data_IF_257443770357
#
_entry.id   IF_257443770357
#
_cell.length_a   1.000
_cell.length_b   1.000
_cell.length_c   1.000
_cell.angle_alpha   90.00
_cell.angle_beta   90.00
_cell.angle_gamma   90.00
#
_symmetry.space_group_name_H-M   'P 1'
#
loop_
_entity.id
_entity.type
_entity.pdbx_description
1 polymer ?
#
# COMPACT_ATOMS: atom_id res chain seq x y z
N UNK A 1 28.96 12.38 0.91
CA UNK A 1 28.37 13.77 0.54
C UNK A 1 29.07 14.94 0.92
N UNK A 2 30.12 16.02 0.14
CA UNK A 2 30.48 16.49 1.29
C UNK A 2 29.97 18.31 1.46
N UNK A 3 28.52 18.68 2.09
CA UNK A 3 27.94 19.57 2.14
C UNK A 3 26.29 19.56 1.46
N UNK A 4 25.69 18.49 0.82
CA UNK A 4 24.16 18.63 0.65
C UNK A 4 23.51 17.70 1.45
N UNK A 5 22.45 18.52 2.26
CA UNK A 5 21.11 17.98 2.59
C UNK A 5 20.69 16.85 1.65
N UNK A 6 20.14 15.83 1.64
CA UNK A 6 19.78 14.81 0.91
C UNK A 6 18.18 15.29 0.94
N UNK A 7 17.59 15.64 -0.23
CA UNK A 7 16.65 16.00 -0.32
C UNK A 7 15.38 14.69 -0.35
N UNK A 8 14.73 14.74 0.79
CA UNK A 8 14.50 12.62 1.38
C UNK A 8 14.05 11.96 0.34
N UNK A 9 14.85 10.85 0.36
CA UNK A 9 14.42 9.87 -0.41
C UNK A 9 13.41 9.57 -0.94
N UNK A 10 12.77 9.63 -1.86
CA UNK A 10 11.42 9.65 -2.12
C UNK A 10 11.15 9.07 -3.68
N UNK A 11 10.10 8.08 -3.92
CA UNK A 11 10.02 7.76 -5.03
C UNK A 11 9.13 8.73 -6.41
N UNK A 12 9.82 7.87 -7.26
CA UNK A 12 9.14 8.91 -8.83
C UNK A 12 7.65 8.33 -8.68
N UNK A 13 7.13 9.66 -8.98
CA UNK A 13 5.23 9.44 -8.97
C UNK A 13 4.85 9.52 -10.15
N UNK A 14 5.04 10.61 -10.86
CA UNK A 14 5.10 10.25 -12.54
C UNK A 14 5.96 9.72 -13.53
N UNK A 15 4.94 8.40 -13.58
CA UNK A 15 5.51 7.71 -14.79
C UNK A 15 4.80 7.37 -15.92
N UNK A 16 5.42 8.03 -17.20
CA UNK A 16 4.53 7.50 -18.55
C UNK A 16 4.87 6.69 -19.58
N UNK A 17 4.01 5.96 -19.91
CA UNK A 17 5.01 5.25 -21.00
C UNK A 17 5.64 6.08 -22.86
N UNK A 18 6.51 6.22 -23.43
CA UNK A 18 6.57 6.64 -24.26
C UNK A 18 7.46 5.77 -25.46
N UNK A 19 7.42 6.22 -26.72
CA UNK A 19 8.38 5.32 -27.94
C UNK A 19 9.24 4.16 -27.23
N UNK A 20 9.34 3.36 -28.09
CA UNK A 20 10.49 2.14 -27.73
C UNK A 20 11.06 1.61 -26.68
N UNK A 21 9.57 1.76 -25.37
CA UNK A 21 10.07 1.06 -24.21
C UNK A 21 10.63 1.94 -23.42
N UNK A 22 10.99 2.88 -23.54
CA UNK A 22 11.12 4.36 -23.15
C UNK A 22 10.26 4.64 -21.50
N UNK A 23 10.36 5.01 -20.87
CA UNK A 23 9.11 5.69 -19.86
C UNK A 23 10.09 7.15 -19.12
N UNK A 24 8.65 8.49 -19.23
CA UNK A 24 9.66 9.26 -18.92
C UNK A 24 9.18 9.45 -17.08
N UNK A 25 9.91 9.26 -16.37
CA UNK A 25 9.83 9.75 -15.32
C UNK A 25 10.05 11.26 -14.67
N UNK A 26 9.41 11.78 -14.13
CA UNK A 26 8.93 12.88 -13.37
C UNK A 26 8.25 13.06 -11.92
N UNK A 27 9.04 14.42 -11.37
CA UNK A 27 8.46 14.47 -10.05
C UNK A 27 9.23 16.29 -9.66
N UNK A 28 7.71 16.83 -9.09
CA UNK A 28 7.85 18.43 -8.26
C UNK A 28 9.05 18.32 -7.06
N UNK A 29 10.05 19.17 -7.20
CA UNK A 29 10.70 19.26 -5.83
C UNK A 29 10.37 20.72 -5.59
N UNK A 30 10.62 20.48 -4.34
CA UNK A 30 10.80 22.31 -3.43
C UNK A 30 11.69 22.03 -3.34
N UNK A 31 12.57 22.97 -3.91
CA UNK A 31 14.10 23.67 -4.08
C UNK A 31 14.33 24.22 -2.71
N UNK A 32 15.32 23.64 -1.89
CA UNK A 32 15.38 24.55 -0.64
C UNK A 32 16.04 25.79 -0.92
N UNK A 33 15.69 26.68 -0.10
CA UNK A 33 16.21 28.27 -0.01
C UNK A 33 17.61 28.68 -0.42
N UNK A 34 18.39 28.14 0.04
CA UNK A 34 20.04 28.07 -0.44
C UNK A 34 20.35 26.80 -1.47
N UNK A 35 19.93 26.18 -1.71
CA UNK A 35 20.17 25.28 -3.39
C UNK A 35 20.75 25.95 -4.57
N UNK A 36 21.94 25.54 -4.62
CA UNK A 36 22.46 26.29 -6.02
C UNK A 36 22.77 25.26 -6.70
N UNK A 37 22.99 23.73 -6.74
CA UNK A 37 23.49 23.08 -7.62
C UNK A 37 22.43 21.60 -7.38
N UNK A 38 21.94 20.96 -8.11
CA UNK A 38 20.94 19.48 -7.84
C UNK A 38 21.96 18.34 -8.81
N UNK A 39 22.01 17.33 -8.06
CA UNK A 39 22.68 15.87 -8.15
C UNK A 39 21.34 15.00 -8.70
N UNK A 40 21.44 13.91 -9.66
CA UNK A 40 20.33 13.25 -10.07
C UNK A 40 21.33 12.09 -10.29
N UNK A 41 20.86 11.17 -9.42
CA UNK A 41 21.56 9.65 -9.33
C UNK A 41 20.07 8.58 -9.79
N UNK A 42 20.43 7.66 -11.03
CA UNK A 42 20.18 6.50 -10.87
C UNK A 42 20.33 5.74 -10.38
N UNK A 43 19.87 4.40 -9.56
CA UNK A 43 20.25 3.66 -8.61
C UNK A 43 19.46 2.28 -8.76
N UNK A 44 20.28 1.13 -9.90
CA UNK A 44 19.56 -0.09 -9.88
C UNK A 44 19.99 -0.99 -8.53
N UNK A 45 18.86 -1.66 -8.08
CA UNK A 45 19.16 -2.42 -6.72
C UNK A 45 18.36 -3.56 -7.18
N UNK A 46 18.58 -4.55 -6.28
CA UNK A 46 17.95 -5.99 -6.12
C UNK A 46 17.75 -7.05 -7.12
N UNK A 47 18.98 -6.71 -8.10
CA UNK A 47 19.10 -7.46 -9.79
C UNK A 47 19.63 -8.45 -9.69
N UNK A 48 20.48 -9.43 -10.26
CA UNK A 48 21.70 -10.51 -10.79
C UNK A 48 21.78 -9.85 -11.72
N UNK A 49 21.44 -9.29 -12.66
CA UNK A 49 21.85 -9.14 -14.60
C UNK A 49 21.09 -7.97 -14.50
N UNK A 50 20.13 -7.18 -14.34
CA UNK A 50 19.79 -5.94 -14.98
C UNK A 50 20.59 -4.60 -15.24
N UNK A 51 20.48 -4.02 -16.22
CA UNK A 51 20.83 -2.71 -16.29
C UNK A 51 19.43 -1.41 -16.16
N UNK A 52 20.02 -0.31 -15.86
CA UNK A 52 18.98 0.52 -16.27
C UNK A 52 20.08 1.92 -16.70
N UNK A 53 18.84 2.61 -17.60
CA UNK A 53 19.83 3.58 -18.12
C UNK A 53 18.59 4.85 -18.09
N UNK A 54 19.54 5.90 -18.00
CA UNK A 54 18.33 7.56 -17.86
C UNK A 54 19.42 8.24 -19.01
N UNK A 55 18.69 8.66 -19.45
CA UNK A 55 19.38 10.10 -20.53
C UNK A 55 18.01 11.00 -20.54
N UNK A 56 19.07 12.41 -20.84
CA UNK A 56 18.36 14.04 -20.91
C UNK A 56 17.66 14.07 -19.75
N UNK A 57 18.48 14.03 -18.30
CA UNK A 57 17.56 14.59 -17.18
C UNK A 57 17.61 16.08 -17.33
N UNK A 58 16.00 16.54 -17.07
CA UNK A 58 15.74 18.10 -17.08
C UNK A 58 15.12 18.63 -15.78
N UNK A 59 15.86 20.04 -15.36
CA UNK A 59 14.69 20.62 -14.36
C UNK A 59 14.45 22.11 -14.97
N UNK A 60 13.18 22.11 -14.66
CA UNK A 60 12.29 23.17 -14.83
C UNK A 60 11.22 23.38 -14.08
N UNK A 61 11.12 24.74 -14.16
CA UNK A 61 11.08 25.70 -12.93
C UNK A 61 9.78 25.45 -13.55
N UNK A 62 8.56 25.18 -12.41
CA UNK A 62 7.01 25.09 -12.32
C UNK A 62 6.75 25.59 -11.33
N UNK A 63 5.25 25.45 -11.23
CA UNK A 63 4.73 26.22 -10.17
C UNK A 63 4.71 25.06 -9.05
N UNK A 64 4.26 25.72 -8.09
CA UNK A 64 3.71 24.75 -6.75
C UNK A 64 2.92 23.64 -7.09
N UNK A 65 3.09 22.23 -7.00
CA UNK A 65 1.61 21.39 -7.05
C UNK A 65 0.81 21.61 -6.57
N UNK A 66 -0.67 21.43 -6.86
CA UNK A 66 -1.74 21.47 -6.05
C UNK A 66 -1.90 20.82 -4.77
N UNK A 67 -1.97 21.31 -3.51
CA UNK A 67 -1.97 20.17 -2.08
C UNK A 67 -2.42 18.92 -2.49
N UNK A 68 -2.38 17.86 -2.59
CA UNK A 68 -3.02 16.70 -2.39
C UNK A 68 -3.44 16.04 -0.94
N UNK A 69 -4.31 16.68 -0.63
CA UNK A 69 -4.85 16.58 1.03
C UNK A 69 -5.50 15.45 0.78
N UNK A 70 -5.39 14.50 1.34
CA UNK A 70 -6.06 12.87 1.87
C UNK A 70 -6.08 12.62 3.24
N UNK A 71 -7.45 12.02 3.27
CA UNK A 71 -8.24 12.11 4.06
C UNK A 71 -8.14 10.93 5.04
N UNK A 72 -7.59 9.91 5.82
CA UNK A 72 -7.42 8.64 6.10
C UNK A 72 -7.73 8.48 7.30
N UNK A 73 -8.63 7.04 7.75
CA UNK A 73 -9.42 6.87 8.62
C UNK A 73 -8.83 5.79 8.90
N UNK A 74 -8.20 5.29 10.26
CA UNK A 74 -7.85 4.03 11.10
C UNK A 74 -8.78 3.19 11.95
N UNK A 75 -8.79 1.96 11.81
CA UNK A 75 -9.29 1.46 13.05
C UNK A 75 -8.69 0.76 14.06
N UNK A 76 -8.92 0.70 14.90
CA UNK A 76 -8.05 -0.17 15.99
C UNK A 76 -9.45 -0.85 16.78
N UNK A 77 -8.68 -1.59 16.52
CA UNK A 77 -10.12 -2.73 17.31
C UNK A 77 -9.38 -4.07 17.90
N UNK A 78 -9.49 -4.44 19.31
CA UNK A 78 -8.77 -4.91 20.66
C UNK A 78 -9.11 -5.97 20.32
N UNK A 79 -9.92 -6.58 21.47
CA UNK A 79 -9.83 -7.88 21.58
C UNK A 79 -11.41 -8.46 21.36
N UNK A 80 -11.33 -9.73 20.92
CA UNK A 80 -13.18 -10.12 20.36
C UNK A 80 -13.18 -11.61 21.35
N UNK A 81 -14.37 -11.63 21.83
CA UNK A 81 -14.27 -13.14 22.21
C UNK A 81 -14.72 -14.04 21.52
N UNK A 82 -14.62 -15.12 21.52
CA UNK A 82 -14.36 -16.31 21.16
C UNK A 82 -15.15 -16.21 19.40
N UNK A 83 -14.95 -16.48 18.23
CA UNK A 83 -15.91 -16.46 17.21
C UNK A 83 -15.26 -16.81 15.80
N UNK A 84 -16.08 -16.47 14.98
CA UNK A 84 -15.47 -17.13 13.80
C UNK A 84 -15.20 -15.79 12.85
N UNK A 85 -14.17 -16.71 11.63
CA UNK A 85 -13.74 -15.91 10.50
C UNK A 85 -15.00 -15.25 10.05
N UNK A 86 -16.33 -15.65 9.64
CA UNK A 86 -17.21 -15.16 9.27
C UNK A 86 -18.22 -13.80 9.93
N UNK A 87 -17.95 -14.28 11.04
CA UNK A 87 -18.40 -13.31 12.09
C UNK A 87 -17.65 -11.79 12.05
N UNK A 88 -16.03 -12.24 12.25
CA UNK A 88 -15.52 -11.03 12.15
C UNK A 88 -15.37 -9.98 10.52
N UNK A 89 -15.29 -10.82 9.43
CA UNK A 89 -15.78 -10.52 8.18
C UNK A 89 -16.74 -9.50 8.83
N UNK A 90 -18.23 -9.87 8.79
CA UNK A 90 -19.42 -8.81 9.48
C UNK A 90 -19.11 -7.73 9.94
N UNK A 91 -18.29 -7.88 10.87
CA UNK A 91 -18.06 -6.73 12.05
C UNK A 91 -17.35 -5.69 11.08
N UNK A 92 -16.21 -6.36 10.22
CA UNK A 92 -15.32 -5.37 9.53
C UNK A 92 -15.86 -5.01 9.02
N UNK A 93 -17.11 -5.34 7.70
CA UNK A 93 -17.95 -4.85 6.58
C UNK A 93 -18.74 -3.51 7.33
N UNK A 94 -19.41 -3.61 8.24
CA UNK A 94 -20.19 -2.95 9.43
C UNK A 94 -19.57 -1.69 9.56
N UNK A 95 -18.32 -1.74 10.05
CA UNK A 95 -16.91 -1.07 10.51
C UNK A 95 -16.69 -0.09 9.43
N UNK A 96 -16.34 -0.53 8.12
CA UNK A 96 -16.18 -0.02 6.88
C UNK A 96 -17.57 0.61 6.40
N UNK A 97 -18.47 0.69 6.78
CA UNK A 97 -19.38 1.13 6.49
C UNK A 97 -19.86 2.74 7.13
N UNK A 98 -19.47 2.40 8.48
CA UNK A 98 -19.49 3.45 9.55
C UNK A 98 -17.82 4.56 8.58
N UNK A 99 -16.86 3.71 9.01
CA UNK A 99 -15.74 4.64 8.36
C UNK A 99 -15.68 5.34 6.82
N UNK A 100 -16.83 4.50 5.98
CA UNK A 100 -16.82 5.28 5.38
C UNK A 100 -18.04 6.72 4.89
N UNK A 101 -18.77 6.74 6.22
CA UNK A 101 -19.58 7.74 6.33
C UNK A 101 -18.78 9.27 6.70
N UNK A 102 -17.16 9.13 6.89
CA UNK A 102 -16.26 10.25 7.15
C UNK A 102 -15.51 10.47 5.34
N UNK A 103 -16.25 9.77 4.77
CA UNK A 103 -15.88 10.04 3.43
C UNK A 103 -13.74 9.70 2.91
N UNK A 104 -13.37 9.21 3.63
CA UNK A 104 -12.05 9.44 3.64
C UNK A 104 -11.82 8.76 2.08
N UNK A 105 -10.28 8.94 1.56
CA UNK A 105 -9.48 8.45 0.53
C UNK A 105 -9.22 7.09 0.77
N UNK A 106 -8.95 6.69 1.79
CA UNK A 106 -7.97 5.42 2.57
C UNK A 106 -8.77 5.23 3.77
N UNK A 107 -8.75 3.79 4.43
CA UNK A 107 -8.91 3.36 5.11
C UNK A 107 -8.03 2.20 5.71
N UNK A 108 -7.09 2.25 6.75
CA UNK A 108 -6.63 1.36 7.41
C UNK A 108 -6.99 0.36 8.55
N UNK A 109 -7.26 -0.98 8.06
CA UNK A 109 -7.54 -1.73 9.07
C UNK A 109 -6.41 -2.21 10.10
N UNK A 110 -7.29 -2.38 11.15
CA UNK A 110 -6.27 -3.30 12.26
C UNK A 110 -5.67 -4.63 11.43
N UNK A 111 -4.51 -5.21 12.33
CA UNK A 111 -3.76 -6.27 11.89
C UNK A 111 -4.11 -7.52 12.22
N UNK A 112 -4.49 -8.43 11.06
CA UNK A 112 -4.98 -9.78 11.78
C UNK A 112 -6.48 -9.27 12.40
N UNK A 113 -7.33 -8.90 12.06
CA UNK A 113 -8.51 -8.91 12.48
C UNK A 113 -9.19 -10.31 11.98
N UNK A 114 -9.24 -10.69 10.83
CA UNK A 114 -10.15 -11.55 10.21
C UNK A 114 -9.73 -12.76 10.94
N UNK A 115 -8.73 -13.26 11.70
CA UNK A 115 -8.57 -14.37 12.61
C UNK A 115 -8.52 -14.24 13.62
N UNK A 116 -8.58 -13.08 14.40
CA UNK A 116 -8.86 -12.42 15.88
C UNK A 116 -9.98 -13.05 16.65
N UNK A 117 -9.41 -13.81 17.75
CA UNK A 117 -10.89 -14.78 18.57
C UNK A 117 -11.02 -16.25 17.73
N UNK A 118 -10.98 -16.41 16.60
CA UNK A 118 -11.04 -17.95 16.01
C UNK A 118 -10.20 -18.77 16.35
N UNK A 119 -11.31 -19.92 16.82
CA UNK A 119 -10.40 -21.14 17.68
C UNK A 119 -9.82 -22.04 16.26
N UNK A 120 -8.83 -22.74 16.49
CA UNK A 120 -8.23 -23.67 15.40
C UNK A 120 -6.70 -23.25 15.49
N UNK A 121 -5.98 -23.74 14.64
CA UNK A 121 -4.25 -23.87 14.27
C UNK A 121 -4.18 -22.33 13.09
N UNK A 122 -3.17 -22.12 12.92
CA UNK A 122 -2.92 -21.22 12.39
C UNK A 122 -3.28 -21.75 10.67
N UNK A 123 -3.45 -23.18 10.34
CA UNK A 123 -3.40 -23.70 8.84
C UNK A 123 -4.95 -23.60 9.06
N UNK A 124 -5.88 -23.56 9.80
CA UNK A 124 -7.71 -23.45 10.18
C UNK A 124 -7.58 -22.13 10.05
N UNK A 125 -7.25 -21.20 10.45
CA UNK A 125 -7.48 -19.75 9.93
C UNK A 125 -6.67 -18.95 8.96
N UNK A 126 -6.20 -19.45 8.11
CA UNK A 126 -5.75 -19.57 6.70
C UNK A 126 -6.07 -19.19 5.24
N UNK A 127 -6.07 -18.26 4.66
CA UNK A 127 -7.14 -18.51 3.20
C UNK A 127 -5.82 -18.31 2.55
N UNK A 128 -5.84 -18.29 1.04
CA UNK A 128 -5.37 -17.84 -0.13
C UNK A 128 -5.55 -16.65 -0.21
N UNK A 129 -4.47 -15.80 -1.09
CA UNK A 129 -5.25 -14.44 -1.88
C UNK A 129 -5.24 -15.12 -3.03
N UNK A 130 -6.16 -14.51 -4.49
CA UNK A 130 -7.25 -13.79 -3.50
C UNK A 130 -8.28 -14.86 -2.58
N UNK A 131 -8.90 -14.42 -2.03
CA UNK A 131 -9.71 -15.52 -0.85
C UNK A 131 -11.04 -14.51 -0.61
N UNK A 132 -11.77 -15.46 0.73
CA UNK A 132 -12.87 -14.57 1.24
C UNK A 132 -12.66 -13.15 1.80
N UNK A 133 -11.82 -13.25 2.50
CA UNK A 133 -11.31 -11.50 3.06
C UNK A 133 -11.19 -10.57 2.45
N UNK A 134 -10.27 -11.07 1.21
CA UNK A 134 -9.84 -10.10 -0.23
C UNK A 134 -11.05 -9.82 -0.80
N UNK A 135 -12.22 -10.91 -1.30
CA UNK A 135 -13.29 -10.77 -1.55
C UNK A 135 -14.06 -9.17 -0.71
N UNK A 136 -14.16 -9.96 0.20
CA UNK A 136 -14.92 -8.81 1.51
C UNK A 136 -14.55 -7.32 1.38
N UNK A 137 -13.13 -7.27 1.21
CA UNK A 137 -12.60 -5.98 1.07
C UNK A 137 -12.59 -5.49 -0.20
N UNK A 138 -12.22 -5.65 -1.17
CA UNK A 138 -12.33 -5.89 -2.94
C UNK A 138 -13.89 -4.76 -2.88
N UNK A 139 -15.14 -5.76 -2.54
CA UNK A 139 -16.54 -5.44 -2.62
C UNK A 139 -16.90 -3.99 -1.67
N UNK A 140 -15.98 -4.02 -0.75
CA UNK A 140 -16.19 -2.86 0.27
C UNK A 140 -15.39 -1.68 -0.17
N UNK A 141 -14.52 -1.67 -0.82
CA UNK A 141 -13.41 -0.79 -1.26
C UNK A 141 -14.19 0.21 -2.51
N UNK A 142 -15.33 -0.54 -3.64
CA UNK A 142 -15.83 -0.69 -4.66
C UNK A 142 -17.25 0.03 -4.26
N UNK A 143 -17.53 -0.55 -3.36
CA UNK A 143 -18.80 -0.02 -3.06
C UNK A 143 -19.34 1.60 -2.15
N UNK A 144 -18.05 1.49 -1.71
CA UNK A 144 -17.39 2.97 -0.59
C UNK A 144 -16.57 3.80 -1.49
N UNK A 145 -16.35 3.63 -2.92
CA UNK A 145 -15.03 4.16 -3.92
C UNK A 145 -13.83 4.86 -3.05
N UNK A 146 -12.97 3.84 -2.00
CA UNK A 146 -12.34 4.01 -0.88
C UNK A 146 -10.96 2.36 -1.09
N UNK A 147 -9.80 3.31 -1.31
CA UNK A 147 -8.87 2.42 -1.19
C UNK A 147 -8.57 1.95 0.27
N UNK A 148 -8.69 0.76 0.52
CA UNK A 148 -8.36 -0.32 1.34
C UNK A 148 -7.31 -1.09 1.82
N UNK A 149 -7.03 -0.67 3.58
CA UNK A 149 -5.51 -1.43 3.36
C UNK A 149 -5.93 -2.38 4.66
N UNK A 150 -5.93 -3.57 3.99
CA UNK A 150 -6.00 -4.81 5.39
C UNK A 150 -4.62 -5.88 5.44
N UNK A 151 -5.36 -6.58 6.32
CA UNK A 151 -4.26 -7.83 6.43
C UNK A 151 -4.78 -8.91 6.59
N UNK A 152 -4.40 -9.83 6.71
CA UNK A 152 -4.89 -11.50 6.95
C UNK A 152 -3.81 -12.70 6.87
N UNK A 153 -4.25 -14.02 7.35
CA UNK A 153 -2.88 -14.86 7.90
C UNK A 153 -3.05 -15.75 6.19
N UNK A 154 -2.25 -15.43 5.29
CA UNK A 154 -2.20 -16.17 3.88
C UNK A 154 -1.50 -17.30 3.91
N UNK A 155 -2.41 -18.59 3.48
CA UNK A 155 -2.36 -19.82 3.07
C UNK A 155 -1.46 -19.79 1.48
N UNK A 156 -0.27 -19.75 1.18
CA UNK A 156 0.42 -19.50 -0.18
C UNK A 156 0.47 -20.77 -0.82
N UNK A 157 0.83 -21.67 -0.23
CA UNK A 157 0.95 -23.09 -0.32
C UNK A 157 0.78 -24.14 0.57
N UNK A 158 0.27 -25.79 1.27
CA UNK A 158 0.77 -26.00 2.18
C UNK A 158 1.68 -26.14 2.82
N UNK A 159 1.87 -25.80 4.19
CA UNK A 159 2.99 -25.61 4.71
C UNK A 159 3.53 -23.75 5.11
N UNK A 160 2.57 -23.13 4.39
CA UNK A 160 3.53 -21.95 4.04
C UNK A 160 2.67 -20.95 4.26
N UNK A 161 2.61 -20.09 5.15
CA UNK A 161 1.53 -19.00 5.88
C UNK A 161 2.69 -17.67 5.91
N UNK A 162 1.67 -17.14 5.86
CA UNK A 162 2.54 -15.28 5.81
C UNK A 162 1.17 -14.65 6.66
N UNK A 163 1.63 -13.32 7.58
CA UNK A 163 1.15 -12.02 7.41
C UNK A 163 1.71 -11.49 7.01
N UNK A 164 0.05 -11.22 5.76
CA UNK A 164 -0.13 -10.18 4.41
C UNK A 164 -0.93 -9.23 4.70
N UNK A 165 -0.28 -8.06 4.76
CA UNK A 165 -1.18 -6.70 4.40
C UNK A 165 -1.17 -7.08 2.66
N UNK A 166 -2.65 -6.37 2.45
CA UNK A 166 -3.53 -6.01 0.74
C UNK A 166 -3.64 -4.69 0.63
N UNK A 167 -3.15 -4.20 -0.03
CA UNK A 167 -3.68 -3.11 -0.60
C UNK A 167 -4.61 -2.85 -2.20
N UNK A 168 -5.90 -2.52 -1.29
CA UNK A 168 -6.93 -2.51 -2.54
C UNK A 168 -7.22 -1.26 -2.75
N UNK A 169 -7.52 -1.05 -3.82
CA UNK A 169 -7.85 0.25 -4.23
C UNK A 169 -9.33 0.75 -4.42
N UNK A 170 -9.68 2.09 -4.31
CA UNK A 170 -10.78 2.50 -5.14
C UNK A 170 -11.80 1.68 -6.02
N UNK A 171 -11.46 0.72 -7.13
CA UNK A 171 -12.28 0.51 -7.87
C UNK A 171 -12.07 -1.26 -7.33
N UNK A 172 -11.62 -1.62 -6.36
CA UNK A 172 -11.85 -2.78 -6.03
C UNK A 172 -10.62 -3.59 -6.10
N UNK A 173 -9.55 -3.41 -6.92
CA UNK A 173 -8.47 -4.02 -7.61
C UNK A 173 -7.16 -4.13 -6.40
N UNK A 174 -6.67 -5.39 -6.24
CA UNK A 174 -5.82 -5.31 -5.10
C UNK A 174 -4.56 -5.08 -6.40
N UNK A 175 -3.86 -3.88 -5.46
CA UNK A 175 -2.27 -3.40 -6.01
C UNK A 175 -1.14 -3.83 -6.09
N UNK A 176 -1.43 -4.76 -4.70
CA UNK A 176 -0.08 -5.52 -4.41
C UNK A 176 -0.35 -5.81 -2.78
N UNK A 177 0.81 -6.61 -2.54
CA UNK A 177 0.70 -7.84 -1.04
C UNK A 177 2.26 -7.27 -0.56
N UNK A 178 1.99 -7.27 1.14
CA UNK A 178 3.13 -7.04 1.55
C UNK A 178 3.31 -8.14 3.19
N UNK A 179 4.31 -9.09 2.80
CA UNK A 179 4.13 -9.81 3.70
C UNK A 179 5.37 -9.37 4.57
N UNK A 180 4.94 -9.93 6.42
CA UNK A 180 5.70 -9.46 7.21
C UNK A 180 6.95 -10.15 7.26
N UNK A 181 7.89 -8.88 7.10
CA UNK A 181 9.44 -9.85 7.05
C UNK A 181 10.46 -10.11 8.23
N UNK A 182 9.65 -9.78 9.44
CA UNK A 182 10.28 -9.95 10.51
C UNK A 182 9.10 -10.36 11.68
N UNK A 183 8.89 -11.57 11.87
CA UNK A 183 8.05 -12.21 12.75
C UNK A 183 8.77 -11.94 14.15
N UNK A 184 8.34 -11.63 15.18
CA UNK A 184 7.92 -11.36 16.57
C UNK A 184 8.30 -12.64 17.04
#
# INVERSE_FOLDING_TARGET
>A
MPDGQPVQRDYVDQISAVDHGWRRAGRTLRVPEKATNVTIELWLRWTAGGSVNFRNPKLVETNEPPPRKVRVVTTRIAERQETTIRDNLQFMADMLDQAGREKPDAILLTEFFPERGVKGTAHDRSEPIPGPTTESFTRAARELGVAIIGSLFERRTAGVYHNTAVVIDADGSIKGLYRKMHIP
#
